data_IF_237434302947
#
_entry.id   IF_237434302947
#
_cell.length_a   1.000
_cell.length_b   1.000
_cell.length_c   1.000
_cell.angle_alpha   90.00
_cell.angle_beta   90.00
_cell.angle_gamma   90.00
#
_symmetry.space_group_name_H-M   'P 1'
#
loop_
_entity.id
_entity.type
_entity.pdbx_description
1 polymer ?
#
# COMPACT_ATOMS: atom_id res chain seq x y z
N UNK A 1 -17.61 1.15 -0.75
CA UNK A 1 -16.75 0.54 -0.08
C UNK A 1 -15.55 0.21 -0.37
N UNK A 2 -15.04 -1.16 -1.70
CA UNK A 2 -13.84 -1.23 -2.09
C UNK A 2 -12.70 -0.36 -1.96
N UNK A 3 -12.98 1.40 -2.40
CA UNK A 3 -12.00 2.35 -2.17
C UNK A 3 -11.69 2.55 -0.69
N UNK A 4 -12.60 2.51 0.36
CA UNK A 4 -12.54 2.49 1.55
C UNK A 4 -11.49 1.51 2.11
N UNK A 5 -12.01 0.44 1.72
CA UNK A 5 -11.03 -0.92 2.52
C UNK A 5 -9.88 -0.70 1.62
N UNK A 6 -9.93 -0.72 0.63
CA UNK A 6 -8.32 -0.77 -0.05
C UNK A 6 -7.21 0.44 0.64
N UNK A 7 -8.06 1.32 0.71
CA UNK A 7 -7.20 3.14 1.11
C UNK A 7 -6.90 2.52 2.82
N UNK A 8 -7.55 1.89 3.53
CA UNK A 8 -7.05 1.68 4.79
C UNK A 8 -6.03 0.92 4.92
N UNK A 9 -5.91 -0.87 3.95
CA UNK A 9 -5.03 -1.91 4.08
C UNK A 9 -3.60 -0.63 3.08
N UNK A 10 -4.30 0.07 2.74
CA UNK A 10 -3.08 0.64 1.96
C UNK A 10 -1.84 1.34 2.98
N UNK A 11 -2.64 2.10 3.78
CA UNK A 11 -2.02 3.17 4.48
C UNK A 11 -1.90 2.39 5.66
N UNK A 12 -2.21 1.32 6.11
CA UNK A 12 -1.84 0.09 7.30
C UNK A 12 -0.33 -0.76 7.06
N UNK A 13 -0.74 -1.21 5.47
CA UNK A 13 0.97 -1.48 5.53
C UNK A 13 1.87 -0.84 4.97
N UNK A 14 1.90 0.41 4.71
CA UNK A 14 3.07 2.11 4.39
C UNK A 14 2.97 2.51 5.68
N UNK A 15 2.37 2.58 6.72
CA UNK A 15 2.33 2.68 7.90
C UNK A 15 3.83 1.63 8.65
N UNK A 16 3.51 0.45 8.89
CA UNK A 16 4.45 -0.57 8.95
C UNK A 16 5.87 -0.24 8.48
N UNK A 17 5.45 -0.44 7.36
CA UNK A 17 7.03 0.31 6.23
C UNK A 17 7.78 1.18 6.61
N UNK A 18 6.78 2.17 6.63
CA UNK A 18 7.55 3.75 6.97
C UNK A 18 8.30 3.99 8.30
N UNK A 19 7.57 3.13 9.26
CA UNK A 19 7.81 3.05 10.52
C UNK A 19 9.19 2.14 10.66
N UNK A 20 9.08 0.98 9.98
CA UNK A 20 10.45 0.16 9.69
C UNK A 20 11.71 0.89 8.99
N UNK A 21 11.43 1.89 8.36
CA UNK A 21 12.49 2.53 7.45
C UNK A 21 13.06 3.73 8.54
N UNK A 22 12.26 4.18 9.37
CA UNK A 22 12.45 5.42 9.75
C UNK A 22 13.20 4.63 11.36
N UNK A 23 13.03 3.33 12.14
CA UNK A 23 13.17 3.48 13.47
C UNK A 23 14.46 1.99 13.16
N UNK A 24 14.24 1.00 12.44
CA UNK A 24 15.26 -0.10 11.76
C UNK A 24 16.64 0.37 11.39
N UNK A 25 17.28 -0.38 12.04
CA UNK A 25 18.74 -0.34 11.10
C UNK A 25 18.80 -1.69 10.44
N UNK A 26 18.95 -1.65 8.97
CA UNK A 26 19.08 -2.96 7.98
C UNK A 26 20.21 -3.24 7.15
N UNK A 27 21.03 -3.92 7.11
CA UNK A 27 21.84 -4.29 5.59
C UNK A 27 20.86 -3.02 4.63
N UNK A 28 21.58 -2.35 3.42
CA UNK A 28 20.88 -1.80 2.41
C UNK A 28 19.65 -0.84 2.51
N UNK A 29 19.48 -0.51 3.76
CA UNK A 29 18.40 0.36 3.84
C UNK A 29 18.10 1.78 2.83
N UNK A 30 19.56 2.33 2.61
CA UNK A 30 19.62 3.68 1.74
C UNK A 30 18.95 2.74 0.46
N UNK A 31 19.31 2.14 0.19
CA UNK A 31 19.03 1.22 -1.55
C UNK A 31 17.56 1.07 -1.32
N UNK A 32 17.36 -0.15 -0.76
CA UNK A 32 15.84 0.13 -0.34
C UNK A 32 14.85 1.34 -0.42
N UNK A 33 15.34 2.17 0.18
CA UNK A 33 14.20 3.29 0.14
C UNK A 33 14.87 3.73 -0.82
N UNK A 34 16.12 4.16 -1.80
CA UNK A 34 16.24 4.37 -2.95
C UNK A 34 15.20 3.73 -4.00
N UNK A 35 14.58 3.15 -4.31
CA UNK A 35 13.86 2.02 -4.68
C UNK A 35 12.77 2.23 -4.39
N UNK A 36 11.95 2.52 -3.66
CA UNK A 36 10.69 2.78 -3.02
C UNK A 36 10.33 4.53 -3.40
N UNK A 37 11.78 5.29 -3.53
CA UNK A 37 11.58 6.64 -4.22
C UNK A 37 11.07 6.61 -5.71
N UNK A 38 11.91 5.10 -6.61
CA UNK A 38 12.22 5.19 -8.10
C UNK A 38 10.57 5.03 -8.02
N UNK A 39 9.61 4.06 -7.23
CA UNK A 39 8.19 3.63 -7.61
C UNK A 39 7.49 4.81 -7.86
N UNK A 40 7.85 6.22 -6.65
CA UNK A 40 6.76 7.30 -7.53
C UNK A 40 6.96 8.18 -8.78
N UNK A 41 8.17 7.58 -9.18
CA UNK A 41 8.34 8.06 -10.59
C UNK A 41 8.12 7.29 -11.60
N UNK A 42 8.08 6.23 -11.55
CA UNK A 42 7.98 4.94 -12.76
C UNK A 42 6.02 4.98 -12.69
N UNK A 43 6.08 5.68 -13.81
CA UNK A 43 4.11 5.89 -14.22
C UNK A 43 3.18 4.22 -14.17
N UNK A 44 2.38 4.12 -13.35
CA UNK A 44 1.28 2.80 -13.51
C UNK A 44 1.65 2.06 -14.66
N UNK A 45 1.32 3.20 -15.81
CA UNK A 45 1.16 2.89 -17.34
C UNK A 45 1.81 1.97 -17.93
N UNK A 46 3.58 1.75 -17.41
CA UNK A 46 4.55 1.13 -17.73
C UNK A 46 4.27 -0.24 -17.55
N UNK A 47 3.89 -0.65 -16.48
CA UNK A 47 3.71 -1.95 -15.54
C UNK A 47 2.74 -2.69 -16.13
N UNK A 48 1.65 -1.84 -16.97
CA UNK A 48 -0.28 -2.34 -16.90
C UNK A 48 0.34 -3.87 -17.84
N UNK A 49 0.96 -3.72 -18.50
CA UNK A 49 0.71 -5.43 -19.32
C UNK A 49 0.91 -6.42 -18.36
N UNK A 50 2.37 -6.24 -18.23
CA UNK A 50 3.22 -7.04 -16.66
C UNK A 50 1.68 -7.69 -15.82
N UNK A 51 0.79 -6.61 -15.17
CA UNK A 51 -0.09 -6.57 -14.24
C UNK A 51 -1.34 -7.58 -14.41
N UNK A 52 -1.55 -7.23 -16.13
CA UNK A 52 -2.72 -8.00 -16.16
C UNK A 52 -2.47 -9.19 -16.52
N UNK A 53 -0.88 -9.67 -17.34
CA UNK A 53 -0.78 -11.26 -16.97
C UNK A 53 -1.04 -11.80 -15.54
N UNK A 54 0.06 -11.09 -14.80
CA UNK A 54 0.12 -11.49 -13.71
C UNK A 54 -1.26 -12.12 -13.19
N UNK A 55 -2.47 -10.97 -12.77
CA UNK A 55 -3.34 -11.60 -12.14
C UNK A 55 -4.40 -12.42 -13.24
N UNK A 56 -4.32 -12.20 -14.13
CA UNK A 56 -4.77 -13.56 -15.34
C UNK A 56 -4.48 -14.51 -15.20
N UNK A 57 -3.24 -14.83 -14.63
CA UNK A 57 -2.63 -16.14 -14.78
C UNK A 57 -1.61 -16.07 -13.30
N UNK A 58 -2.73 -15.53 -12.14
CA UNK A 58 -2.58 -15.80 -10.48
C UNK A 58 -1.63 -17.16 -10.18
N UNK A 59 -0.07 -17.19 -10.07
CA UNK A 59 -0.22 -18.52 -9.25
C UNK A 59 1.27 -18.43 -8.21
N UNK A 60 0.99 -18.75 -7.05
CA UNK A 60 1.92 -18.21 -6.23
C UNK A 60 3.15 -19.60 -6.28
N UNK A 61 4.38 -19.08 -6.91
CA UNK A 61 5.78 -20.12 -7.16
C UNK A 61 5.01 -21.28 -7.62
N UNK A 62 3.99 -21.83 -8.52
CA UNK A 62 3.63 -22.62 -9.06
C UNK A 62 2.60 -23.38 -7.71
N UNK A 63 2.34 -23.11 -6.87
CA UNK A 63 1.60 -23.70 -6.05
C UNK A 63 -0.09 -24.14 -6.73
N UNK A 64 -0.82 -22.89 -6.95
CA UNK A 64 -2.02 -23.28 -7.35
C UNK A 64 -2.28 -24.39 -8.28
N UNK A 65 -1.12 -23.99 -9.73
CA UNK A 65 -1.08 -25.05 -10.53
C UNK A 65 -0.69 -26.30 -10.35
N UNK A 66 0.06 -26.39 -9.43
CA UNK A 66 0.57 -28.03 -8.56
C UNK A 66 -0.88 -28.45 -8.04
N UNK A 67 -1.50 -27.82 -7.23
CA UNK A 67 -2.22 -28.46 -6.32
C UNK A 67 -4.19 -28.21 -6.91
N UNK A 68 -4.18 -27.98 -8.04
CA UNK A 68 -5.57 -27.45 -8.93
C UNK A 68 -5.60 -27.57 -10.46
N UNK A 69 -4.30 -27.94 -11.05
CA UNK A 69 -4.21 -28.07 -12.11
C UNK A 69 -4.19 -26.71 -12.93
N UNK A 70 -4.38 -25.59 -12.72
CA UNK A 70 -4.58 -24.24 -13.73
C UNK A 70 -4.17 -23.37 -12.60
N UNK A 71 -3.75 -21.92 -13.31
CA UNK A 71 -3.70 -20.74 -12.95
C UNK A 71 -5.53 -20.38 -11.99
N UNK A 72 -5.56 -19.16 -11.06
CA UNK A 72 -6.19 -18.84 -11.02
C UNK A 72 -6.36 -17.78 -11.67
N UNK A 73 -7.75 -16.65 -12.15
CA UNK A 73 -7.93 -16.29 -12.68
C UNK A 73 -8.68 -15.10 -11.56
N UNK A 74 -8.17 -13.90 -10.83
CA UNK A 74 -8.01 -12.88 -9.95
C UNK A 74 -9.07 -11.58 -10.61
N UNK A 75 -9.05 -11.49 -12.30
CA UNK A 75 -9.32 -10.76 -12.79
C UNK A 75 -10.96 -10.51 -12.63
N UNK A 76 -11.47 -9.19 -12.40
CA UNK A 76 -12.63 -9.04 -11.89
C UNK A 76 -13.74 -9.67 -10.44
N UNK A 77 -12.27 -9.64 -9.53
CA UNK A 77 -12.51 -8.88 -8.12
C UNK A 77 -11.53 -7.98 -7.50
N UNK A 78 -12.21 -7.75 -6.66
CA UNK A 78 -11.02 -6.92 -5.55
C UNK A 78 -9.84 -7.23 -5.43
N UNK A 79 -9.74 -8.17 -5.54
CA UNK A 79 -8.71 -9.21 -4.69
C UNK A 79 -6.89 -8.46 -5.41
N UNK A 80 -6.84 -8.27 -6.48
CA UNK A 80 -5.68 -7.27 -7.29
C UNK A 80 -5.49 -6.56 -6.48
N UNK A 81 -6.37 -5.69 -5.77
CA UNK A 81 -6.48 -4.19 -5.32
C UNK A 81 -5.81 -4.42 -3.95
N UNK A 82 -6.52 -5.60 -3.14
CA UNK A 82 -6.20 -5.27 -1.67
C UNK A 82 -4.61 -6.13 -1.74
N UNK A 83 -4.62 -6.94 -2.35
CA UNK A 83 -2.98 -7.47 -2.48
C UNK A 83 -2.35 -6.59 -2.62
N UNK A 84 -2.30 -5.53 -3.92
CA UNK A 84 -1.44 -4.64 -4.50
C UNK A 84 -1.03 -3.66 -3.02
N UNK A 85 -2.10 -3.19 -2.43
CA UNK A 85 -2.15 -2.64 -1.14
C UNK A 85 -1.64 -2.85 -0.03
N UNK A 86 -1.80 -4.22 0.29
CA UNK A 86 -1.22 -4.65 1.61
C UNK A 86 0.41 -4.95 1.03
N UNK A 87 0.76 -5.04 -0.02
CA UNK A 87 2.23 -5.72 -0.14
C UNK A 87 2.49 -4.46 -0.40
N UNK A 88 2.37 -2.96 -0.72
CA UNK A 88 2.85 -1.88 -0.62
C UNK A 88 3.28 -1.38 -2.66
N UNK A 89 2.15 -2.06 -2.87
CA UNK A 89 2.70 -2.05 -4.85
C UNK A 89 1.30 -1.66 -5.15
N UNK A 90 0.34 -0.65 -4.40
CA UNK A 90 -0.61 0.34 -4.75
C UNK A 90 -0.59 1.35 -5.07
N UNK A 91 -1.35 2.07 -6.05
CA UNK A 91 -1.33 3.25 -6.35
C UNK A 91 -0.18 3.85 -5.31
N UNK A 92 0.62 5.47 -5.46
CA UNK A 92 1.47 6.05 -5.14
C UNK A 92 1.72 5.32 -3.77
N UNK A 93 2.18 4.75 -3.37
CA UNK A 93 2.65 3.74 -1.97
C UNK A 93 4.11 4.12 -1.80
N UNK A 94 4.65 4.65 -2.97
CA UNK A 94 5.89 5.34 -2.61
C UNK A 94 5.50 6.37 -1.30
N UNK A 95 5.11 6.90 -2.08
CA UNK A 95 4.71 8.76 -1.30
C UNK A 95 4.18 8.44 -0.55
N UNK A 96 3.31 7.85 0.31
CA UNK A 96 2.76 7.42 1.54
C UNK A 96 4.06 6.83 2.33
N UNK A 97 4.62 6.10 1.78
CA UNK A 97 6.33 5.62 2.28
C UNK A 97 6.51 6.13 2.99
N UNK A 98 7.03 7.43 2.26
CA UNK A 98 7.91 8.46 2.21
C UNK A 98 7.01 9.14 3.47
N UNK A 99 5.82 9.55 3.61
CA UNK A 99 5.83 10.60 3.90
C UNK A 99 5.66 10.21 5.66
N UNK A 100 5.31 9.29 5.50
CA UNK A 100 5.27 8.55 6.73
C UNK A 100 6.36 7.78 7.79
N UNK A 101 6.91 7.64 7.10
CA UNK A 101 8.74 7.75 7.30
C UNK A 101 9.40 8.87 8.10
N UNK A 102 9.24 10.00 7.11
CA UNK A 102 9.55 11.61 7.27
C UNK A 102 8.93 11.75 8.62
N UNK A 103 7.58 11.65 8.60
CA UNK A 103 7.17 12.11 9.90
C UNK A 103 7.61 11.26 11.48
N UNK A 104 7.72 10.00 11.28
CA UNK A 104 7.99 8.88 12.21
C UNK A 104 9.76 9.21 12.68
N UNK A 105 10.77 9.72 11.39
CA UNK A 105 11.86 10.19 11.78
C UNK A 105 12.11 11.65 12.81
N UNK A 106 11.02 12.22 12.61
CA UNK A 106 11.12 13.57 13.64
C UNK A 106 10.78 13.09 15.01
N UNK A 107 10.24 12.20 15.20
CA UNK A 107 9.65 11.36 16.61
C UNK A 107 10.85 11.53 17.08
N UNK A 108 11.39 12.16 18.22
CA UNK A 108 12.30 11.98 19.08
C UNK A 108 12.39 10.74 19.73
N UNK A 109 13.65 10.12 19.57
CA UNK A 109 13.78 8.42 20.26
C UNK A 109 13.50 8.24 21.73
N UNK A 110 13.70 9.90 22.20
CA UNK A 110 13.74 9.77 23.72
C UNK A 110 12.12 9.01 24.44
N UNK A 111 11.57 9.23 23.41
CA UNK A 111 9.72 9.09 23.76
C UNK A 111 9.59 7.47 24.04
N UNK A 112 10.79 6.64 22.61
CA UNK A 112 10.76 5.06 22.58
C UNK A 112 11.17 4.89 23.70
N UNK A 113 12.48 5.53 24.06
CA UNK A 113 13.73 4.68 25.33
C UNK A 113 12.24 5.47 26.70
N UNK A 114 12.10 5.82 26.87
CA UNK A 114 11.38 6.52 28.48
C UNK A 114 10.27 5.08 28.31
N UNK A 115 9.22 4.81 27.71
CA UNK A 115 8.34 4.04 27.13
C UNK A 115 8.82 2.30 27.14
N UNK A 116 10.35 2.16 27.08
CA UNK A 116 11.18 0.99 27.15
C UNK A 116 11.61 0.72 28.78
N UNK A 117 12.13 2.25 29.16
CA UNK A 117 12.49 2.15 30.69
C UNK A 117 10.86 1.90 31.46
N UNK A 118 10.21 1.78 31.30
CA UNK A 118 8.39 1.74 31.79
C UNK A 118 8.13 0.74 31.28
N UNK A 119 9.21 -0.55 30.60
CA UNK A 119 8.81 -1.72 30.77
C UNK A 119 7.58 -2.37 29.37
N UNK A 120 7.81 -1.49 28.33
CA UNK A 120 6.98 -1.40 27.30
C UNK A 120 8.03 -2.16 25.91
N UNK A 121 7.40 -3.35 25.59
CA UNK A 121 8.05 -3.61 24.67
C UNK A 121 7.32 -2.78 22.68
N UNK A 122 8.86 -3.37 22.54
CA UNK A 122 8.37 -2.92 20.71
C UNK A 122 7.24 -2.69 20.41
N UNK A 123 6.46 -3.75 19.98
CA UNK A 123 5.09 -3.72 19.73
C UNK A 123 3.73 -2.52 20.42
N UNK A 124 4.12 -2.63 21.72
CA UNK A 124 3.76 -1.99 22.88
C UNK A 124 3.98 -0.51 22.82
N UNK A 125 4.92 0.25 22.39
CA UNK A 125 5.37 0.97 22.49
C UNK A 125 4.79 2.11 21.01
N UNK A 126 5.19 1.14 20.28
CA UNK A 126 4.53 1.55 18.39
C UNK A 126 2.81 1.78 18.83
N UNK A 127 2.15 0.98 19.15
CA UNK A 127 0.99 1.01 19.40
C UNK A 127 0.58 2.18 20.13
N UNK A 128 1.15 2.18 21.44
CA UNK A 128 0.76 3.28 22.21
C UNK A 128 0.84 4.43 22.75
N UNK A 129 2.21 4.46 22.14
CA UNK A 129 2.86 5.45 22.18
C UNK A 129 3.21 6.41 20.70
N UNK A 130 3.63 5.49 19.53
CA UNK A 130 3.66 6.05 18.37
C UNK A 130 2.50 6.87 17.60
N UNK A 131 2.11 5.62 17.41
CA UNK A 131 1.17 5.42 16.57
C UNK A 131 -0.08 6.47 16.59
N UNK A 132 -1.02 6.80 17.76
CA UNK A 132 -1.57 7.83 18.26
C UNK A 132 -0.39 9.09 17.88
N UNK A 133 0.51 9.68 18.21
CA UNK A 133 1.14 10.54 17.68
C UNK A 133 1.52 11.30 16.01
N UNK A 134 1.13 9.98 15.65
CA UNK A 134 1.16 9.56 14.07
C UNK A 134 -0.03 9.97 13.31
N UNK A 135 -1.24 9.86 13.97
CA UNK A 135 -2.69 9.93 13.84
C UNK A 135 -2.78 11.17 12.53
N UNK A 136 -2.71 12.42 13.61
CA UNK A 136 -2.69 13.67 11.80
C UNK A 136 -2.01 13.33 10.44
N UNK A 137 -0.58 12.36 10.44
CA UNK A 137 -0.13 12.00 9.21
C UNK A 137 -0.87 11.13 8.41
N UNK A 138 -1.25 10.23 9.23
CA UNK A 138 -2.22 9.02 8.76
C UNK A 138 -3.14 9.17 7.95
N UNK A 139 -4.09 10.44 8.87
CA UNK A 139 -5.49 11.10 8.00
C UNK A 139 -5.20 11.07 6.96
N UNK A 140 -4.03 12.55 6.79
CA UNK A 140 -3.48 12.71 5.44
C UNK A 140 -3.53 11.89 4.34
N UNK A 141 -2.27 10.97 4.78
CA UNK A 141 -2.62 9.90 4.02
C UNK A 141 -3.33 9.61 3.60
N UNK A 142 -4.06 8.82 3.90
CA UNK A 142 -5.74 8.18 4.04
C UNK A 142 -6.53 8.81 3.65
N UNK A 143 -6.45 10.03 3.21
CA UNK A 143 -7.39 10.93 2.69
C UNK A 143 -7.21 11.05 1.41
N UNK A 144 -5.70 11.44 1.17
CA UNK A 144 -5.14 11.20 -0.24
C UNK A 144 -4.94 9.80 -0.62
N UNK A 145 -4.86 8.65 -0.29
CA UNK A 145 -5.07 7.76 -0.62
C UNK A 145 -6.71 7.20 -1.12
N UNK A 146 -7.35 7.59 0.04
CA UNK A 146 -9.11 7.15 -0.66
C UNK A 146 -9.46 8.42 -1.48
N UNK A 147 -8.84 9.39 -2.08
CA UNK A 147 -9.59 10.02 -3.20
C UNK A 147 -8.87 9.75 -5.04
N UNK A 148 -7.48 9.41 -4.05
CA UNK A 148 -7.03 8.71 -5.28
C UNK A 148 -7.63 7.53 -5.52
N UNK A 149 -7.54 6.67 -5.13
CA UNK A 149 -8.67 5.16 -4.96
C UNK A 149 -10.16 5.45 -5.17
N UNK A 150 -10.74 6.37 -5.39
CA UNK A 150 -12.38 6.75 -5.84
C UNK A 150 -11.91 7.70 -6.94
N UNK A 151 -11.21 8.04 -7.44
CA UNK A 151 -10.93 9.12 -8.98
C UNK A 151 -10.55 7.87 -10.06
N UNK A 152 -9.73 6.86 -9.40
CA UNK A 152 -8.87 6.05 -10.30
C UNK A 152 -9.77 4.94 -11.31
N UNK A 153 -9.53 5.65 -12.42
CA UNK A 153 -9.86 4.54 -13.40
C UNK A 153 -9.16 3.55 -14.23
N UNK A 154 -7.71 4.21 -13.51
CA UNK A 154 -6.99 2.89 -14.72
C UNK A 154 -6.72 2.09 -14.15
N UNK A 155 -6.73 1.55 -12.93
CA UNK A 155 -6.54 0.02 -12.61
C UNK A 155 -7.77 -0.45 -12.53
N UNK A 156 -8.96 0.20 -12.57
CA UNK A 156 -10.65 0.10 -12.17
C UNK A 156 -10.70 -0.52 -13.96
N UNK A 157 -10.17 0.07 -14.73
CA UNK A 157 -10.76 -1.13 -15.83
C UNK A 157 -9.87 -1.82 -16.29
N UNK A 158 -8.52 -2.22 -15.53
CA UNK A 158 -7.45 -2.99 -15.54
C UNK A 158 -7.91 -4.35 -14.61
N UNK A 159 -8.69 -4.37 -13.55
CA UNK A 159 -8.97 -5.62 -12.72
C UNK A 159 -10.46 -5.65 -12.73
N UNK A 160 -11.07 -4.74 -12.86
CA UNK A 160 -12.47 -4.82 -12.62
C UNK A 160 -13.84 -3.77 -13.78
N UNK A 161 -13.00 -4.33 -14.94
CA UNK A 161 -13.47 -3.78 -16.15
C UNK A 161 -14.73 -4.60 -16.40
N UNK A 162 -15.61 -5.76 -15.54
CA UNK A 162 -17.11 -5.77 -15.65
C UNK A 162 -17.82 -5.45 -14.74
N UNK A 163 -17.25 -5.01 -14.19
CA UNK A 163 -17.88 -4.49 -12.93
C UNK A 163 -18.66 -2.91 -12.62
N UNK A 164 -19.42 -2.66 -12.72
CA UNK A 164 -20.27 -1.27 -12.25
C UNK A 164 -19.45 -0.41 -11.39
N UNK A 165 -18.73 0.42 -11.70
CA UNK A 165 -18.17 0.93 -10.78
C UNK A 165 -18.18 2.61 -11.03
N UNK A 166 -18.36 3.57 -9.67
CA UNK A 166 -19.10 4.69 -10.36
C UNK A 166 -18.26 5.91 -11.52
N UNK A 167 -16.67 5.45 -10.77
CA UNK A 167 -15.56 5.82 -11.14
C UNK A 167 -15.67 5.52 -13.19
N UNK A 168 -15.92 4.29 -13.57
CA UNK A 168 -15.97 4.34 -14.81
C UNK A 168 -17.47 4.72 -15.51
N UNK A 169 -18.60 5.13 -14.54
CA UNK A 169 -19.82 5.17 -15.61
C UNK A 169 -19.48 6.60 -15.28
N UNK A 170 -18.88 7.27 -14.68
CA UNK A 170 -18.81 8.51 -14.77
C UNK A 170 -17.76 9.42 -15.91
N UNK A 171 -16.77 7.95 -16.17
CA UNK A 171 -15.79 8.75 -17.23
C UNK A 171 -16.59 8.14 -18.72
N UNK A 172 -17.70 7.09 -18.60
CA UNK A 172 -18.49 7.38 -20.04
C UNK A 172 -19.52 8.14 -20.50
N UNK A 173 -19.93 9.25 -19.26
CA UNK A 173 -20.71 10.31 -19.40
C UNK A 173 -20.19 11.26 -20.38
N UNK A 174 -18.65 11.73 -19.86
CA UNK A 174 -17.89 12.73 -19.81
C UNK A 174 -17.07 12.65 -21.23
N UNK A 175 -17.84 11.39 -22.16
CA UNK A 175 -17.26 11.38 -23.09
C UNK A 175 -18.32 11.55 -24.34
#
# INVERSE_FOLDING_TARGET
>A
IVSLAVSVLQIAACTLVGYGFARFEFPFKKFWFAAVIITVIIPPQTISSSLYLHFNFFDIFGIFKATTGSSLNLRGSPIPYALMSATCMGLKNGLYIYMIRQFFTGIPKSLEEAAYVDGCSIFKTFWRVILPDAVPILVSCFLFSFVWQWTDTFYSKLFLGNIKLLSLEASTVAD
#
